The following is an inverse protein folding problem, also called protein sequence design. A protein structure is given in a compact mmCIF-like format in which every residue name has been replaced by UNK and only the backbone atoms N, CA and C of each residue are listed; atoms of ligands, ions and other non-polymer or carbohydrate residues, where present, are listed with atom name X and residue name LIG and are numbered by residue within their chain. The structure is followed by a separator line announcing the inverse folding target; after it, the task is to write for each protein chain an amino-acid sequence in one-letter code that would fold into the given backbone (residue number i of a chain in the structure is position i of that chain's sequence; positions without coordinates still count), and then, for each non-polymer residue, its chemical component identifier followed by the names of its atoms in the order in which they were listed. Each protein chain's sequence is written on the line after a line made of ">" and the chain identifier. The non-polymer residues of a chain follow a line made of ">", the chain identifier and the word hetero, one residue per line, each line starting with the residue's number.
data_IF_335521470630
#
_entry.id   IF_335521470630
#
_cell.length_a   1.000
_cell.length_b   1.000
_cell.length_c   1.000
_cell.angle_alpha   90.00
_cell.angle_beta   90.00
_cell.angle_gamma   90.00
#
_symmetry.space_group_name_H-M   'P 1'
#
loop_
_entity.id
_entity.type
_entity.pdbx_description
1 polymer ?
#
# COMPACT_ATOMS: atom_id res chain seq x y z
N UNK A 1 13.69 36.56 37.20
CA UNK A 1 12.87 35.27 36.28
C UNK A 1 13.03 35.23 35.07
N UNK A 2 14.12 35.34 34.47
CA UNK A 2 14.37 34.86 33.07
C UNK A 2 14.83 33.75 33.05
N UNK A 3 15.05 32.70 33.62
CA UNK A 3 16.20 31.49 33.88
C UNK A 3 15.05 30.47 33.33
N UNK A 4 14.29 30.73 34.14
CA UNK A 4 12.89 29.26 34.20
C UNK A 4 12.35 29.66 32.63
N UNK A 5 11.85 30.56 32.36
CA UNK A 5 11.47 30.61 30.98
C UNK A 5 11.82 30.63 29.29
N UNK A 6 12.99 30.13 29.74
CA UNK A 6 14.11 29.18 28.94
C UNK A 6 14.14 27.88 28.97
N UNK A 7 14.64 27.84 29.82
CA UNK A 7 13.96 26.35 30.49
C UNK A 7 12.99 25.48 29.79
N UNK A 8 12.10 25.96 30.53
CA UNK A 8 10.41 25.15 29.65
C UNK A 8 10.64 25.70 28.03
N UNK A 9 11.17 27.03 27.61
CA UNK A 9 10.87 26.78 26.48
C UNK A 9 11.73 25.48 25.36
N UNK A 10 13.17 25.67 26.43
CA UNK A 10 13.89 23.98 25.49
C UNK A 10 13.25 22.87 25.91
N UNK A 11 12.56 22.99 27.52
CA UNK A 11 12.11 21.58 27.51
C UNK A 11 10.71 21.19 26.30
N UNK A 12 10.26 22.28 26.13
CA UNK A 12 9.32 22.20 24.75
C UNK A 12 9.45 22.15 23.64
N UNK A 13 10.78 22.64 23.37
CA UNK A 13 11.25 22.31 22.00
C UNK A 13 11.92 21.08 22.08
N UNK A 14 12.50 20.39 23.26
CA UNK A 14 13.20 19.32 23.23
C UNK A 14 11.89 18.45 22.67
N UNK A 15 10.47 18.49 23.51
CA UNK A 15 9.75 17.70 23.94
C UNK A 15 8.95 17.61 22.02
N UNK A 16 9.01 18.95 21.34
CA UNK A 16 8.57 18.95 20.09
C UNK A 16 9.69 18.22 18.94
N UNK A 17 11.11 18.69 19.75
CA UNK A 17 12.07 17.56 19.10
C UNK A 17 12.11 16.30 18.56
N UNK A 18 11.06 16.00 19.55
CA UNK A 18 10.79 14.17 19.74
C UNK A 18 9.34 13.86 19.51
N UNK A 19 8.62 14.85 19.19
CA UNK A 19 7.35 14.82 18.11
C UNK A 19 7.65 14.51 16.96
N UNK A 20 6.98 13.24 16.68
CA UNK A 20 6.82 13.00 15.05
C UNK A 20 5.96 13.71 14.63
N UNK A 21 6.24 14.39 13.47
CA UNK A 21 5.08 15.49 12.58
C UNK A 21 4.34 15.01 11.87
N UNK A 22 4.36 13.57 11.60
CA UNK A 22 3.22 12.81 10.87
C UNK A 22 2.56 11.46 11.91
N UNK A 23 2.93 12.38 13.10
CA UNK A 23 1.59 11.41 14.17
C UNK A 23 0.07 11.71 14.17
N UNK A 24 -0.24 10.85 13.72
CA UNK A 24 -2.20 10.65 13.71
C UNK A 24 -2.34 11.34 15.51
N UNK A 25 -3.17 11.85 15.17
CA UNK A 25 -3.70 12.45 16.90
C UNK A 25 -5.31 12.50 16.49
N UNK A 26 -5.99 12.36 17.05
CA UNK A 26 -7.39 12.90 17.45
C UNK A 26 -7.94 13.89 18.10
N UNK A 27 -8.24 15.03 17.51
CA UNK A 27 -8.23 16.39 17.69
C UNK A 27 -9.93 16.69 17.71
N UNK A 28 -9.76 17.97 18.81
CA UNK A 28 -10.97 18.38 18.57
C UNK A 28 -11.35 19.62 17.45
N UNK A 29 -12.35 19.80 17.29
CA UNK A 29 -12.52 21.09 16.43
C UNK A 29 -12.47 22.09 16.82
N UNK A 30 -12.98 22.21 17.90
CA UNK A 30 -13.17 23.77 18.83
C UNK A 30 -11.65 24.36 18.95
N UNK A 31 -10.64 23.06 18.77
CA UNK A 31 -9.51 23.84 19.29
C UNK A 31 -8.94 24.93 18.20
N UNK A 32 -9.22 24.54 16.81
CA UNK A 32 -8.87 25.33 15.23
C UNK A 32 -10.20 26.81 14.83
N UNK A 33 -10.73 26.56 16.19
CA UNK A 33 -11.43 28.09 15.60
C UNK A 33 -11.20 29.35 15.17
N UNK A 34 -9.71 29.57 15.89
CA UNK A 34 -9.01 30.42 16.33
C UNK A 34 -7.95 30.17 14.64
N UNK A 35 -7.63 28.98 14.29
CA UNK A 35 -6.82 28.80 13.10
C UNK A 35 -7.20 29.03 11.79
N UNK A 36 -6.59 29.80 11.22
CA UNK A 36 -7.02 30.13 9.63
C UNK A 36 -7.09 29.08 8.71
N UNK A 37 -8.00 28.87 8.17
CA UNK A 37 -8.30 28.01 6.71
C UNK A 37 -7.88 28.15 5.67
N UNK A 38 -6.58 27.73 5.19
CA UNK A 38 -6.08 27.83 4.04
C UNK A 38 -6.57 27.29 2.92
N UNK A 39 -6.54 25.66 2.81
CA UNK A 39 -7.46 24.73 1.80
C UNK A 39 -8.14 23.79 2.58
N UNK A 40 -9.29 23.71 1.98
CA UNK A 40 -10.23 22.72 2.05
C UNK A 40 -11.13 21.90 1.11
N UNK A 41 -10.48 20.19 1.03
CA UNK A 41 -11.39 19.24 -0.12
C UNK A 41 -11.74 17.86 0.97
N UNK A 42 -13.20 18.20 0.74
CA UNK A 42 -13.62 17.35 1.08
C UNK A 42 -13.86 16.81 2.74
N UNK A 43 -13.65 16.15 3.49
CA UNK A 43 -13.30 16.15 4.76
C UNK A 43 -11.78 17.01 5.86
N UNK A 44 -11.24 16.53 3.90
CA UNK A 44 -9.57 16.91 4.60
C UNK A 44 -9.46 18.55 4.83
N UNK A 45 -9.14 19.62 5.77
CA UNK A 45 -8.71 20.60 6.06
C UNK A 45 -7.16 20.92 6.38
N UNK A 46 -6.72 22.37 5.68
CA UNK A 46 -5.44 22.86 5.97
C UNK A 46 -5.50 23.79 6.84
N UNK A 47 -5.18 23.58 8.25
CA UNK A 47 -4.70 25.17 8.77
C UNK A 47 -3.99 25.60 9.28
N UNK A 48 -3.80 27.02 9.24
CA UNK A 48 -2.36 27.47 9.68
C UNK A 48 -2.30 28.31 10.98
N UNK A 49 -2.06 27.85 11.91
CA UNK A 49 -1.80 28.08 12.98
C UNK A 49 -1.22 29.01 13.57
N UNK A 50 -1.31 30.27 13.61
CA UNK A 50 -0.23 31.56 14.11
C UNK A 50 -0.04 31.41 15.41
N UNK A 51 -0.28 30.79 16.39
CA UNK A 51 0.28 30.78 17.80
C UNK A 51 1.46 29.49 17.89
N UNK A 52 1.32 28.16 17.24
CA UNK A 52 2.41 27.40 16.93
C UNK A 52 3.39 27.71 15.98
N UNK A 53 3.01 28.64 14.99
CA UNK A 53 3.60 29.14 13.49
C UNK A 53 3.48 27.50 12.84
N UNK A 54 2.74 26.47 12.63
CA UNK A 54 2.55 25.53 12.28
C UNK A 54 1.41 25.13 11.40
N UNK A 55 1.53 24.39 10.25
CA UNK A 55 0.69 23.61 9.73
C UNK A 55 -0.05 22.50 9.67
N UNK A 56 -0.99 22.68 10.35
CA UNK A 56 -2.02 21.58 10.77
C UNK A 56 -3.05 21.05 9.97
N UNK A 57 -2.69 19.27 9.20
CA UNK A 57 -3.79 18.86 8.50
C UNK A 57 -4.55 18.02 9.02
N UNK A 58 -6.43 18.28 9.16
CA UNK A 58 -7.30 17.80 9.81
C UNK A 58 -8.20 17.00 8.98
N UNK A 59 -7.81 15.86 9.11
CA UNK A 59 -8.84 15.14 8.69
C UNK A 59 -10.66 15.04 9.90
N UNK A 60 -11.70 15.97 9.03
CA UNK A 60 -12.70 15.78 9.99
C UNK A 60 -13.74 14.77 9.78
N UNK A 61 -13.95 13.93 10.93
CA UNK A 61 -14.45 12.82 11.18
C UNK A 61 -16.21 13.57 9.97
N UNK A 62 -16.21 12.25 9.39
CA UNK A 62 -17.75 12.18 8.66
C UNK A 62 -18.79 12.32 9.85
N UNK A 63 -18.55 11.42 10.65
CA UNK A 63 -20.08 11.12 11.19
C UNK A 63 -20.12 11.77 12.65
N UNK A 64 -18.90 12.72 12.89
CA UNK A 64 -18.84 13.46 14.09
C UNK A 64 -17.85 15.17 13.44
N UNK A 65 -18.56 16.22 13.11
CA UNK A 65 -18.62 17.28 13.06
C UNK A 65 -17.52 18.19 14.11
N UNK A 66 -17.26 17.22 15.42
CA UNK A 66 -16.81 17.79 16.55
C UNK A 66 -15.46 16.98 16.54
N UNK A 67 -15.40 16.23 16.17
CA UNK A 67 -13.64 15.56 15.86
C UNK A 67 -13.16 15.18 14.87
N UNK A 68 -11.54 15.09 14.52
CA UNK A 68 -11.20 15.56 13.81
C UNK A 68 -9.97 14.43 13.83
N UNK A 69 -9.17 14.01 12.95
CA UNK A 69 -7.55 12.99 13.22
C UNK A 69 -7.00 14.29 12.64
N UNK A 70 -5.95 14.84 13.39
CA UNK A 70 -4.81 15.75 12.82
C UNK A 70 -3.66 14.50 12.36
N UNK A 71 -3.34 14.72 11.00
CA UNK A 71 -2.78 13.55 10.03
C UNK A 71 -1.10 14.21 10.28
N UNK A 72 -1.15 15.50 10.14
CA UNK A 72 0.61 16.18 10.40
C UNK A 72 0.50 17.29 10.77
N UNK A 73 1.81 17.81 11.32
CA UNK A 73 1.55 19.26 11.70
C UNK A 73 3.39 19.21 11.28
N UNK A 74 3.11 20.54 10.25
CA UNK A 74 4.79 20.87 9.58
C UNK A 74 5.12 22.58 9.40
N UNK A 75 6.04 22.59 10.14
CA UNK A 75 6.55 24.54 10.20
C UNK A 75 6.95 24.77 8.73
N UNK A 76 6.42 24.42 7.56
CA UNK A 76 7.18 25.01 6.01
C UNK A 76 5.52 25.14 5.51
N UNK A 77 5.06 26.43 4.76
CA UNK A 77 3.99 26.26 4.17
C UNK A 77 4.24 25.37 3.10
N UNK A 78 5.29 25.45 2.03
CA UNK A 78 5.83 23.98 1.19
C UNK A 78 4.96 22.88 1.16
N UNK A 79 5.80 22.52 2.20
CA UNK A 79 5.68 20.74 2.67
C UNK A 79 4.44 20.51 2.78
N UNK A 80 3.74 21.65 3.30
CA UNK A 80 2.33 21.25 4.03
C UNK A 80 1.51 21.08 2.57
N UNK A 81 1.65 21.97 1.92
CA UNK A 81 1.02 22.28 0.63
C UNK A 81 0.99 21.29 -0.34
N UNK A 82 2.25 20.28 -0.33
CA UNK A 82 2.66 19.58 -1.21
C UNK A 82 1.89 17.75 -0.37
N UNK A 83 2.41 17.75 0.89
CA UNK A 83 1.41 16.73 1.88
C UNK A 83 0.07 16.81 1.66
N UNK A 84 -0.58 18.20 1.50
CA UNK A 84 -2.14 18.19 1.66
C UNK A 84 -2.37 17.34 0.20
N UNK A 85 -1.78 17.94 -1.06
CA UNK A 85 -2.07 17.42 -2.13
C UNK A 85 -2.08 16.59 -2.25
N UNK A 86 -1.22 15.09 -1.58
CA UNK A 86 -1.08 13.69 -1.53
C UNK A 86 -1.96 12.94 -1.12
N UNK A 87 -1.96 13.95 0.34
CA UNK A 87 -3.18 13.08 1.31
C UNK A 87 -4.44 13.31 0.33
N UNK A 88 -5.17 14.43 0.18
CA UNK A 88 -5.80 14.98 -0.85
C UNK A 88 -6.44 14.18 -1.79
N UNK A 89 -5.73 13.68 -2.98
CA UNK A 89 -5.86 12.68 -3.79
C UNK A 89 -5.89 11.59 -2.95
N UNK A 90 -5.46 10.44 -2.48
CA UNK A 90 -5.59 9.39 -1.90
C UNK A 90 -6.46 8.63 -0.71
N UNK A 91 -6.63 9.88 0.02
CA UNK A 91 -7.76 9.24 1.39
C UNK A 91 -9.18 8.82 1.19
N UNK A 92 -9.81 9.61 -0.36
CA UNK A 92 -11.09 9.59 -0.32
C UNK A 92 -11.73 8.58 0.12
N UNK A 93 -10.81 7.28 -1.04
CA UNK A 93 -11.50 5.91 -1.31
C UNK A 93 -11.72 5.42 0.12
N UNK A 94 -10.57 5.64 1.40
CA UNK A 94 -10.74 5.02 2.39
C UNK A 94 -11.79 4.94 3.49
N UNK A 95 -12.17 6.26 3.47
CA UNK A 95 -12.98 7.16 4.26
C UNK A 95 -14.70 6.87 3.70
N UNK A 96 -14.73 7.14 2.32
CA UNK A 96 -15.86 7.41 1.68
C UNK A 96 -16.68 5.64 1.99
N UNK A 97 -16.19 5.09 1.68
CA UNK A 97 -16.19 3.30 1.23
C UNK A 97 -16.61 2.54 2.40
N UNK A 98 -15.74 3.08 3.58
CA UNK A 98 -15.94 2.73 4.82
C UNK A 98 -17.31 3.20 5.77
N UNK A 99 -18.42 2.47 5.87
CA UNK A 99 -19.04 3.53 7.32
C UNK A 99 -18.77 3.11 8.52
N UNK A 100 -17.61 2.69 8.66
CA UNK A 100 -17.04 2.45 10.19
C UNK A 100 -15.85 3.85 10.05
N UNK A 101 -15.69 4.49 11.60
CA UNK A 101 -14.75 5.28 11.95
C UNK A 101 -13.24 4.50 11.75
N UNK A 102 -12.66 5.37 10.04
CA UNK A 102 -11.24 5.22 10.61
C UNK A 102 -10.59 5.61 11.69
N UNK A 103 -10.33 4.07 12.14
CA UNK A 103 -9.33 4.02 13.71
C UNK A 103 -8.09 4.93 13.31
N UNK A 104 -7.40 5.76 14.06
CA UNK A 104 -6.03 6.41 14.81
C UNK A 104 -5.01 5.62 13.95
N UNK A 105 -5.03 4.12 14.45
CA UNK A 105 -4.50 3.29 14.23
C UNK A 105 -3.89 3.13 12.55
N UNK A 106 -4.79 3.00 11.77
CA UNK A 106 -5.40 2.45 10.25
C UNK A 106 -4.93 3.90 9.53
N UNK A 107 -4.97 4.84 10.21
CA UNK A 107 -4.90 6.51 9.98
C UNK A 107 -3.42 6.38 9.87
N UNK A 108 -2.73 6.25 11.18
CA UNK A 108 -1.37 5.64 11.05
C UNK A 108 -0.18 5.35 9.62
N UNK A 109 -1.24 4.35 10.21
CA UNK A 109 -0.35 3.03 8.82
C UNK A 109 -0.46 3.62 7.71
N UNK A 110 -1.81 4.19 7.32
CA UNK A 110 -2.09 4.97 6.02
C UNK A 110 -1.27 6.11 5.65
N UNK A 111 -0.90 6.68 6.44
CA UNK A 111 0.02 8.16 6.18
C UNK A 111 0.94 8.07 6.36
N UNK A 112 1.92 6.82 6.86
CA UNK A 112 3.28 6.35 6.93
C UNK A 112 3.63 5.50 5.44
N UNK A 113 2.64 4.72 4.83
CA UNK A 113 2.79 4.26 3.66
C UNK A 113 2.94 4.96 2.19
N UNK A 114 2.09 6.10 2.30
CA UNK A 114 2.04 7.11 1.74
C UNK A 114 3.01 7.78 1.86
N UNK A 115 4.11 7.84 2.76
CA UNK A 115 5.07 8.72 2.95
C UNK A 115 5.88 7.52 2.43
N UNK A 116 6.32 6.34 3.01
CA UNK A 116 6.94 5.60 2.37
C UNK A 116 7.24 5.02 0.80
N UNK A 117 6.10 5.31 0.28
CA UNK A 117 6.19 4.88 -0.76
C UNK A 117 5.33 6.01 -1.96
N UNK A 118 5.93 7.46 -1.98
CA UNK A 118 5.27 8.33 -2.70
C UNK A 118 4.34 8.18 -4.36
N UNK A 119 5.22 6.77 -4.78
CA UNK A 119 4.39 6.34 -6.37
C UNK A 119 3.30 5.87 -6.39
N UNK A 120 3.29 5.13 -4.75
CA UNK A 120 2.16 4.14 -5.00
C UNK A 120 0.62 5.20 -5.25
N UNK A 121 -0.41 4.22 -6.38
CA UNK A 121 -1.34 4.62 -6.19
C UNK A 121 -2.46 3.95 -5.21
N UNK A 122 -3.73 4.69 -4.87
CA UNK A 122 -4.68 4.16 -3.68
C UNK A 122 -5.17 2.74 -3.80
N UNK A 123 -4.84 2.54 -5.24
CA UNK A 123 -5.32 0.49 -5.38
C UNK A 123 -3.84 -0.01 -4.60
N UNK A 124 -2.89 0.25 -4.53
CA UNK A 124 -1.49 -0.36 -3.71
C UNK A 124 -1.84 -0.39 -2.64
N UNK A 125 -2.37 0.92 -2.10
CA UNK A 125 -2.50 1.43 -0.69
C UNK A 125 -3.54 0.64 0.19
N UNK A 126 -4.86 -0.08 -0.83
CA UNK A 126 -5.73 -0.62 -0.53
C UNK A 126 -5.69 -1.89 -0.42
N UNK A 127 -4.53 -2.84 -1.09
CA UNK A 127 -4.05 -3.99 -0.75
C UNK A 127 -2.90 -4.37 0.50
N UNK A 128 -2.26 -3.08 0.66
CA UNK A 128 -1.38 -3.20 1.96
C UNK A 128 -2.54 -3.07 3.09
N UNK A 129 -3.22 -1.93 3.13
CA UNK A 129 -4.03 -2.03 4.45
C UNK A 129 -4.96 -3.35 4.36
N UNK A 130 -5.39 -3.93 3.42
CA UNK A 130 -6.16 -4.76 3.78
C UNK A 130 -7.73 -4.31 4.02
N UNK A 131 -7.93 -2.97 3.66
CA UNK A 131 -9.28 -2.83 3.49
C UNK A 131 -10.17 -3.17 2.57
N UNK A 132 -11.03 -4.37 2.49
CA UNK A 132 -12.10 -4.93 1.36
C UNK A 132 -12.82 -3.94 0.89
N UNK A 133 -13.27 -2.98 2.30
CA UNK A 133 -14.80 -1.82 2.16
C UNK A 133 -14.36 -0.87 0.36
N UNK A 134 -12.59 -0.73 0.81
CA UNK A 134 -12.74 0.22 -0.52
C UNK A 134 -12.55 0.18 -2.20
N UNK A 135 -12.28 -1.43 -2.13
CA UNK A 135 -12.70 -1.92 -3.60
C UNK A 135 -13.46 -1.61 -4.44
N UNK A 136 -14.50 -1.09 -3.91
CA UNK A 136 -15.78 -0.96 -4.63
C UNK A 136 -16.00 0.45 -5.03
N UNK A 137 -14.77 1.18 -4.90
CA UNK A 137 -14.52 2.79 -4.72
C UNK A 137 -14.20 2.64 -6.41
N UNK A 138 -14.93 3.93 -7.02
CA UNK A 138 -14.48 4.40 -8.39
C UNK A 138 -13.37 4.38 -8.81
N UNK A 139 -12.33 5.02 -7.64
CA UNK A 139 -11.09 5.94 -8.10
C UNK A 139 -9.78 4.48 -7.58
N UNK A 140 -10.30 3.33 -6.55
CA UNK A 140 -9.65 2.32 -6.88
C UNK A 140 -9.55 1.24 -7.66
N UNK A 141 -11.10 1.44 -8.63
CA UNK A 141 -11.31 0.07 -9.44
C UNK A 141 -10.55 1.15 -11.10
N UNK A 142 -10.54 2.75 -10.78
CA UNK A 142 -9.34 2.71 -12.00
C UNK A 142 -7.61 2.95 -11.95
N UNK A 143 -7.56 2.46 -10.84
CA UNK A 143 -6.29 2.49 -10.48
C UNK A 143 -5.57 1.06 -10.16
N UNK A 144 -7.02 0.27 -10.19
CA UNK A 144 -6.52 -1.42 -10.18
C UNK A 144 -5.24 -1.97 -11.47
N UNK A 145 -5.17 -1.19 -12.71
CA UNK A 145 -3.99 -1.85 -13.26
C UNK A 145 -2.95 -0.87 -13.12
N UNK A 146 -2.67 0.21 -12.19
CA UNK A 146 -1.75 1.17 -12.14
C UNK A 146 -0.18 0.47 -11.83
N UNK A 147 0.88 0.61 -12.56
CA UNK A 147 2.09 0.22 -12.34
C UNK A 147 3.12 1.54 -11.83
N UNK A 148 2.12 2.56 -11.23
CA UNK A 148 3.13 3.67 -10.43
C UNK A 148 3.53 3.05 -8.82
N UNK A 149 5.02 2.11 -9.34
CA UNK A 149 5.66 1.75 -7.85
C UNK A 149 6.72 1.69 -8.75
N UNK A 150 7.82 1.47 -7.67
CA UNK A 150 9.73 2.05 -8.09
C UNK A 150 9.74 1.07 -8.82
N UNK A 151 8.75 -0.19 -8.54
CA UNK A 151 9.32 -1.96 -9.15
C UNK A 151 8.36 -2.01 -10.78
N UNK A 152 7.57 -1.74 -10.85
CA UNK A 152 6.42 -1.23 -11.86
C UNK A 152 5.20 -2.78 -11.62
N UNK A 153 5.25 -3.01 -10.17
CA UNK A 153 4.17 -3.95 -9.78
C UNK A 153 3.11 -3.13 -10.20
N UNK A 154 1.77 -3.76 -10.19
CA UNK A 154 -0.04 -3.49 -9.82
C UNK A 154 0.07 -4.14 -8.43
N UNK A 155 -1.41 -3.71 -8.31
CA UNK A 155 -2.06 -4.01 -6.76
C UNK A 155 -2.36 -5.32 -7.01
N UNK A 156 -2.15 -6.40 -8.21
CA UNK A 156 -2.29 -7.65 -8.42
C UNK A 156 -1.28 -8.57 -7.93
N UNK A 157 -0.28 -7.68 -8.11
CA UNK A 157 0.82 -8.39 -7.58
C UNK A 157 1.52 -8.31 -6.28
N UNK A 158 1.22 -6.97 -5.61
CA UNK A 158 0.80 -6.75 -4.45
C UNK A 158 -0.03 -8.33 -3.40
N UNK A 159 -1.23 -8.37 -4.08
CA UNK A 159 -1.98 -9.11 -3.19
C UNK A 159 -1.42 -10.65 -3.85
N UNK A 160 -1.04 -11.06 -4.64
CA UNK A 160 -0.20 -12.26 -5.13
C UNK A 160 0.75 -12.53 -4.05
N UNK A 161 1.77 -11.33 -4.10
CA UNK A 161 2.85 -11.98 -2.85
C UNK A 161 2.48 -11.82 -1.31
N UNK A 162 1.15 -10.87 -0.78
CA UNK A 162 0.92 -11.27 0.50
C UNK A 162 -0.09 -12.37 0.61
N UNK A 163 -0.13 -13.01 -0.52
CA UNK A 163 -1.25 -14.69 -0.40
C UNK A 163 -2.79 -14.61 0.17
N UNK A 164 -3.51 -13.12 -0.38
CA UNK A 164 -4.59 -12.88 0.18
C UNK A 164 -5.22 -12.79 -1.35
N UNK A 165 -5.89 -14.17 -0.65
CA UNK A 165 -7.00 -14.53 -1.79
C UNK A 165 -8.37 -13.55 -1.67
N UNK A 166 -8.68 -13.41 -0.82
CA UNK A 166 -10.10 -12.95 -0.83
C UNK A 166 -9.98 -11.17 -1.36
N UNK A 167 -8.44 -10.21 -1.16
CA UNK A 167 -8.70 -8.80 -2.16
C UNK A 167 -8.13 -9.68 -3.37
N UNK A 168 -7.45 -10.89 -3.59
CA UNK A 168 -7.43 -10.84 -4.90
C UNK A 168 -8.81 -11.58 -5.94
N UNK A 169 -9.66 -11.75 -5.53
CA UNK A 169 -11.06 -12.19 -5.87
C UNK A 169 -11.48 -10.47 -5.99
N UNK A 170 -11.48 -9.62 -5.03
CA UNK A 170 -11.90 -8.55 -5.03
C UNK A 170 -11.34 -7.53 -6.34
N UNK A 171 -9.93 -7.72 -6.58
CA UNK A 171 -9.49 -7.10 -7.41
C UNK A 171 -9.94 -7.24 -9.07
N UNK A 172 -9.94 -8.74 -9.23
CA UNK A 172 -10.17 -9.40 -10.60
C UNK A 172 -11.88 -9.20 -10.75
N UNK A 173 -12.63 -9.70 -9.58
CA UNK A 173 -13.99 -10.05 -9.48
C UNK A 173 -14.52 -8.21 -10.46
N UNK A 174 -14.54 -6.99 -9.04
CA UNK A 174 -15.02 -6.03 -9.02
C UNK A 174 -14.32 -4.87 -10.10
N UNK A 175 -12.75 -5.10 -9.59
CA UNK A 175 -11.87 -3.79 -10.03
C UNK A 175 -11.57 -3.92 -11.65
N UNK A 176 -11.73 -4.99 -12.35
CA UNK A 176 -11.36 -5.41 -13.49
C UNK A 176 -9.60 -5.47 -13.56
N UNK A 177 -8.86 -6.26 -12.65
CA UNK A 177 -7.66 -5.91 -13.09
C UNK A 177 -7.09 -6.99 -13.94
N UNK A 178 -5.67 -6.25 -14.74
CA UNK A 178 -5.27 -6.96 -15.58
C UNK A 178 -4.09 -8.37 -15.02
N UNK A 179 -4.43 -9.47 -15.80
CA UNK A 179 -4.07 -10.59 -15.29
C UNK A 179 -2.70 -10.81 -16.24
N UNK A 180 -2.58 -10.14 -16.95
CA UNK A 180 -1.05 -10.57 -18.07
C UNK A 180 -0.14 -9.07 -17.74
N UNK A 181 -0.41 -8.24 -17.07
CA UNK A 181 0.66 -7.54 -16.92
C UNK A 181 1.82 -7.54 -15.78
N UNK A 182 2.86 -7.39 -16.69
CA UNK A 182 4.39 -7.71 -16.21
C UNK A 182 4.87 -6.68 -15.14
N UNK A 183 5.68 -7.00 -13.95
CA UNK A 183 6.19 -5.40 -13.41
C UNK A 183 7.69 -5.34 -14.62
N UNK A 184 8.60 -4.58 -13.83
CA UNK A 184 10.35 -4.36 -14.43
C UNK A 184 10.94 -5.61 -14.73
N UNK A 185 11.12 -6.23 -13.96
CA UNK A 185 11.45 -7.43 -13.85
C UNK A 185 11.03 -8.88 -14.68
N UNK A 186 10.18 -8.41 -15.32
CA UNK A 186 9.40 -9.39 -16.32
C UNK A 186 8.32 -10.32 -15.67
N UNK A 187 8.22 -10.31 -14.30
CA UNK A 187 7.68 -10.55 -13.46
C UNK A 187 5.96 -10.60 -13.42
N UNK A 188 5.36 -11.73 -13.52
CA UNK A 188 3.75 -12.08 -13.82
C UNK A 188 3.50 -11.84 -12.10
N UNK A 189 2.47 -12.15 -12.21
CA UNK A 189 1.01 -12.29 -10.76
C UNK A 189 1.36 -13.85 -10.56
N UNK A 190 2.02 -14.46 -11.08
CA UNK A 190 2.30 -16.00 -10.68
C UNK A 190 3.44 -16.23 -10.06
N UNK A 191 4.54 -15.34 -10.86
CA UNK A 191 5.64 -15.07 -10.01
C UNK A 191 5.48 -15.06 -8.74
N UNK A 192 4.55 -13.86 -8.21
CA UNK A 192 4.90 -12.97 -7.08
C UNK A 192 3.86 -14.31 -6.28
N UNK A 193 2.48 -14.68 -6.80
CA UNK A 193 2.04 -15.92 -6.22
C UNK A 193 3.10 -17.01 -5.48
N UNK A 194 3.78 -17.24 -6.37
CA UNK A 194 4.81 -18.63 -5.55
C UNK A 194 5.82 -17.33 -4.57
N UNK A 195 6.01 -16.58 -4.83
CA UNK A 195 6.61 -15.71 -3.91
C UNK A 195 5.96 -16.08 -1.86
N UNK A 196 4.65 -15.93 -2.30
CA UNK A 196 3.29 -16.08 -1.10
C UNK A 196 3.91 -17.56 -0.43
N UNK A 197 2.78 -17.75 0.76
CA UNK A 197 3.10 -19.29 1.04
C UNK A 197 1.76 -19.68 1.21
N UNK A 198 0.63 -18.80 0.36
CA UNK A 198 -0.61 -19.46 0.43
C UNK A 198 -0.70 -19.82 -1.02
N UNK A 199 -0.77 -20.73 -1.30
CA UNK A 199 -1.19 -21.73 -2.56
C UNK A 199 -2.62 -21.65 -3.43
N UNK A 200 -3.25 -21.07 -2.28
CA UNK A 200 -4.81 -20.57 -3.00
C UNK A 200 -5.04 -19.50 -3.95
N UNK A 201 -3.75 -18.32 -3.76
CA UNK A 201 -3.62 -17.39 -4.74
C UNK A 201 -3.49 -18.25 -6.17
N UNK A 202 -2.74 -19.35 -6.16
CA UNK A 202 -2.47 -19.78 -7.66
C UNK A 202 -3.76 -20.48 -8.28
N UNK A 203 -4.48 -20.92 -7.05
CA UNK A 203 -5.29 -21.78 -7.71
C UNK A 203 -6.77 -20.89 -8.04
N UNK A 204 -6.70 -19.37 -7.68
CA UNK A 204 -7.45 -18.27 -7.95
C UNK A 204 -7.00 -17.62 -9.39
N UNK A 205 -6.06 -17.57 -9.61
CA UNK A 205 -5.27 -16.81 -10.49
C UNK A 205 -5.51 -17.76 -11.81
N UNK A 206 -5.01 -19.56 -11.71
CA UNK A 206 -5.14 -20.66 -13.26
C UNK A 206 -6.39 -20.58 -13.38
N UNK A 207 -8.06 -20.11 -12.62
CA UNK A 207 -8.89 -20.55 -12.89
C UNK A 207 -9.47 -19.05 -13.81
N UNK A 208 -9.18 -18.34 -13.34
CA UNK A 208 -8.91 -17.01 -13.98
C UNK A 208 -8.27 -16.59 -15.44
N UNK A 209 -6.80 -17.13 -15.33
CA UNK A 209 -6.52 -17.18 -16.48
C UNK A 209 -4.89 -17.98 -16.62
N UNK A 210 -4.77 -18.36 -17.83
CA UNK A 210 -3.26 -19.32 -18.08
C UNK A 210 -2.50 -18.16 -18.39
N UNK A 211 -2.38 -16.71 -19.03
CA UNK A 211 -1.64 -15.84 -18.81
C UNK A 211 -1.08 -15.81 -18.26
N UNK A 212 0.44 -15.74 -18.46
CA UNK A 212 1.52 -15.68 -17.44
C UNK A 212 2.36 -17.01 -16.46
N UNK A 213 1.25 -17.96 -17.03
CA UNK A 213 2.13 -19.49 -15.89
C UNK A 213 2.94 -19.82 -17.02
N UNK A 214 3.50 -19.38 -17.77
CA UNK A 214 4.75 -20.33 -18.76
C UNK A 214 6.02 -19.04 -19.14
N UNK A 215 5.39 -17.53 -18.67
CA UNK A 215 6.25 -16.89 -18.92
C UNK A 215 7.34 -16.69 -18.40
N UNK A 216 8.40 -15.82 -19.36
CA UNK A 216 9.76 -15.95 -18.25
C UNK A 216 10.35 -14.16 -18.10
N UNK A 217 10.51 -14.76 -16.47
CA UNK A 217 10.98 -13.18 -16.12
C UNK A 217 12.39 -12.41 -16.92
N UNK A 218 13.16 -11.74 -16.31
CA UNK A 218 14.30 -11.07 -16.84
C UNK A 218 15.27 -11.76 -16.01
N UNK A 219 15.57 -13.03 -15.41
CA UNK A 219 16.48 -13.75 -15.23
C UNK A 219 16.07 -15.21 -15.82
N UNK A 220 15.14 -15.28 -17.00
CA UNK A 220 15.06 -16.60 -17.83
C UNK A 220 14.00 -17.78 -16.98
N UNK A 221 13.45 -17.15 -15.95
CA UNK A 221 12.91 -18.25 -15.03
C UNK A 221 11.82 -17.90 -15.22
N UNK A 222 10.85 -19.72 -15.16
CA UNK A 222 9.19 -19.72 -15.03
C UNK A 222 8.84 -19.21 -13.40
N UNK A 223 7.60 -18.89 -12.87
CA UNK A 223 6.74 -19.52 -11.62
C UNK A 223 7.59 -20.70 -11.47
N UNK A 224 7.38 -22.04 -12.09
CA UNK A 224 7.80 -23.04 -11.90
C UNK A 224 9.30 -23.66 -11.22
N UNK A 225 10.15 -22.69 -12.17
CA UNK A 225 11.35 -22.31 -12.04
C UNK A 225 11.88 -21.90 -10.29
N UNK A 226 10.81 -20.22 -10.11
CA UNK A 226 11.03 -20.03 -9.03
C UNK A 226 10.19 -20.77 -7.80
N UNK A 227 9.23 -21.46 -7.86
CA UNK A 227 9.11 -22.31 -6.91
C UNK A 227 9.98 -23.42 -6.75
N UNK A 228 10.67 -24.07 -7.57
CA UNK A 228 11.05 -25.41 -7.50
C UNK A 228 12.72 -24.75 -6.82
N UNK A 229 13.21 -23.14 -6.84
CA UNK A 229 14.11 -22.30 -6.25
C UNK A 229 14.67 -22.54 -4.72
N UNK A 230 12.49 -21.60 -4.23
CA UNK A 230 12.23 -21.20 -2.68
C UNK A 230 12.12 -23.13 -2.37
N UNK A 231 12.39 -24.15 -2.77
CA UNK A 231 11.74 -25.14 -2.47
C UNK A 231 10.36 -25.36 -1.94
N UNK A 232 9.59 -24.57 -2.39
CA UNK A 232 8.03 -24.83 -1.93
C UNK A 232 6.81 -25.56 -2.56
N UNK A 233 7.34 -27.04 -2.23
CA UNK A 233 6.18 -28.13 -3.01
C UNK A 233 5.42 -27.92 -3.16
N UNK A 234 4.42 -27.58 -2.28
CA UNK A 234 2.51 -27.30 -2.71
C UNK A 234 2.24 -25.99 -3.48
N UNK A 235 3.12 -25.18 -4.02
CA UNK A 235 3.39 -23.83 -5.38
C UNK A 235 3.88 -24.95 -6.33
N UNK A 236 4.75 -26.02 -6.28
CA UNK A 236 4.84 -26.71 -7.48
C UNK A 236 4.08 -27.49 -7.95
N UNK A 237 3.36 -28.40 -7.16
CA UNK A 237 1.65 -29.39 -7.24
C UNK A 237 0.92 -28.34 -7.50
N UNK A 238 0.90 -27.36 -7.30
CA UNK A 238 -0.82 -26.57 -8.08
C UNK A 238 -0.35 -25.96 -9.19
N UNK A 239 1.24 -25.45 -9.39
CA UNK A 239 1.50 -24.92 -10.84
C UNK A 239 1.17 -26.15 -11.64
N UNK A 240 2.12 -27.39 -11.56
CA UNK A 240 1.74 -28.46 -12.28
C UNK A 240 0.10 -29.13 -12.57
N UNK A 241 -0.42 -29.06 -11.74
CA UNK A 241 -2.01 -28.86 -11.49
C UNK A 241 -2.50 -28.17 -12.55
N UNK A 242 -2.19 -27.01 -12.92
CA UNK A 242 -3.02 -26.49 -13.89
C UNK A 242 -2.07 -26.04 -15.30
N UNK A 243 -1.62 -27.17 -15.22
CA UNK A 243 -0.45 -27.44 -16.82
C UNK A 243 0.97 -26.36 -17.31
N UNK A 244 1.39 -26.20 -15.97
CA UNK A 244 2.65 -25.37 -15.87
C UNK A 244 3.64 -26.57 -16.83
N UNK A 245 4.61 -25.79 -17.45
CA UNK A 245 5.78 -26.26 -18.94
C UNK A 245 6.68 -26.83 -17.97
N UNK A 246 6.81 -27.82 -17.82
CA UNK A 246 8.28 -28.41 -17.62
C UNK A 246 9.43 -28.55 -18.62
N UNK A 247 8.96 -28.38 -19.61
CA UNK A 247 9.84 -28.28 -20.65
C UNK A 247 10.43 -27.06 -20.91
N UNK A 248 10.22 -26.10 -20.14
CA UNK A 248 10.86 -24.58 -20.50
C UNK A 248 12.04 -24.76 -19.74
N UNK A 249 13.31 -24.04 -20.42
CA UNK A 249 14.73 -24.11 -20.24
C UNK A 249 15.02 -22.67 -19.64
N UNK A 250 15.47 -22.86 -18.06
CA UNK A 250 15.44 -21.90 -17.62
C UNK A 250 17.57 -21.77 -17.15
N UNK A 251 17.90 -20.46 -16.59
CA UNK A 251 18.93 -20.31 -16.51
C UNK A 251 19.75 -21.65 -15.84
N UNK A 252 19.36 -22.38 -15.54
CA UNK A 252 19.92 -23.89 -14.79
C UNK A 252 19.41 -25.06 -15.33
N UNK A 253 19.11 -24.70 -16.69
CA UNK A 253 18.79 -26.25 -17.16
C UNK A 253 16.80 -25.89 -17.21
N UNK A 254 15.87 -27.41 -16.82
CA UNK A 254 14.94 -27.48 -16.71
C UNK A 254 14.04 -27.34 -15.51
N UNK A 255 12.97 -26.86 -14.90
CA UNK A 255 12.80 -26.49 -13.56
C UNK A 255 13.46 -28.05 -12.87
N UNK A 256 13.30 -29.00 -12.99
CA UNK A 256 13.99 -29.93 -12.15
C UNK A 256 15.32 -29.79 -11.91
N UNK A 257 16.04 -29.43 -13.18
CA UNK A 257 17.33 -29.53 -12.46
C UNK A 257 17.48 -28.02 -11.21
N UNK A 258 16.82 -27.15 -11.69
CA UNK A 258 16.89 -26.39 -10.79
C UNK A 258 16.14 -26.47 -9.19
N UNK A 259 15.48 -27.79 -9.09
CA UNK A 259 15.13 -28.34 -7.78
C UNK A 259 16.32 -28.91 -7.18
N UNK A 260 16.82 -29.80 -8.08
CA UNK A 260 17.87 -30.51 -7.14
C UNK A 260 18.83 -29.90 -7.00
N UNK A 261 19.92 -28.58 -7.59
CA UNK A 261 20.67 -27.63 -7.19
C UNK A 261 20.14 -27.56 -5.84
N UNK A 262 18.95 -26.35 -5.74
CA UNK A 262 18.69 -25.72 -4.57
C UNK A 262 18.62 -27.28 -3.20
N UNK A 263 17.96 -28.08 -3.47
CA UNK A 263 17.70 -28.67 -2.68
C UNK A 263 18.96 -29.69 -1.93
N UNK A 264 19.81 -29.25 -2.42
CA UNK A 264 21.46 -29.61 -2.00
C UNK A 264 22.14 -28.73 -0.89
N UNK A 265 21.00 -27.27 -0.66
CA UNK A 265 21.68 -26.20 0.12
C UNK A 265 20.93 -26.38 1.41
N UNK A 266 20.04 -27.17 1.75
CA UNK A 266 19.12 -27.52 2.99
C UNK A 266 19.31 -28.27 3.52
#
# INVERSE_FOLDING_TARGET
>A
MQFFGRLVNTLSSVTNLFSNPFRVKEVVMADYTLSVRVREEGPLILFQNASSRSWDCVLVNPTNSQSGFRLFQLETEADALLNFQHYSSQLPPFYESSSHILHTEILQQLTDLIRSHPRWSVAHLAVELGIRECFHHSRIISCANSTENEEGCTPLHLACRKGDGEILVELVQYCHAQMDVTDNNGETAFHYAVQSDNSQVLQLLGKNASAGLNQLNNQGQTPLHLACQLGKQEMVRVLLLYNARCNIMGPGGYPIHTAMKFSQKG
#
